data_IF_726548921707
#
_entry.id   IF_726548921707
#
_cell.length_a   1.000
_cell.length_b   1.000
_cell.length_c   1.000
_cell.angle_alpha   90.00
_cell.angle_beta   90.00
_cell.angle_gamma   90.00
#
_symmetry.space_group_name_H-M   'P 1'
#
loop_
_entity.id
_entity.type
_entity.pdbx_description
1 polymer ?
#
# COMPACT_ATOMS: atom_id res chain seq x y z
N UNK A 1 14.63 24.30 19.09
CA UNK A 1 15.18 23.13 18.89
C UNK A 1 15.14 22.58 17.92
N UNK A 2 16.26 22.18 17.45
CA UNK A 2 16.13 22.25 15.50
C UNK A 2 16.75 20.61 15.46
N UNK A 3 15.68 19.57 15.53
CA UNK A 3 16.57 18.05 15.12
C UNK A 3 16.85 18.08 13.98
N UNK A 4 17.64 17.44 13.67
CA UNK A 4 18.52 17.03 12.60
C UNK A 4 17.74 16.01 11.90
N UNK A 5 17.45 16.17 10.62
CA UNK A 5 16.52 15.61 9.36
C UNK A 5 17.03 14.19 8.92
N UNK A 6 16.37 13.28 9.16
CA UNK A 6 16.50 11.86 9.18
C UNK A 6 17.61 11.33 8.04
N UNK A 7 17.38 11.80 6.86
CA UNK A 7 18.08 11.68 5.42
C UNK A 7 19.70 12.08 5.53
N UNK A 8 19.73 13.26 6.62
CA UNK A 8 21.04 14.06 6.68
C UNK A 8 22.06 13.32 7.18
N UNK A 9 21.78 13.19 8.91
CA UNK A 9 22.03 12.23 9.49
C UNK A 9 22.31 10.83 9.59
N UNK A 10 21.62 9.89 8.79
CA UNK A 10 21.82 8.41 8.45
C UNK A 10 23.05 8.72 7.17
N UNK A 11 22.47 9.63 6.04
CA UNK A 11 23.94 9.74 5.38
C UNK A 11 25.58 10.46 5.57
N UNK A 12 25.12 11.54 6.74
CA UNK A 12 26.61 11.47 7.43
C UNK A 12 27.12 10.36 8.27
N UNK A 13 26.27 9.75 8.73
CA UNK A 13 26.97 8.58 9.38
C UNK A 13 27.22 7.42 8.40
N UNK A 14 26.44 6.96 7.51
CA UNK A 14 26.91 6.22 6.66
C UNK A 14 28.19 6.42 5.60
N UNK A 15 28.46 8.12 5.67
CA UNK A 15 29.23 8.32 5.02
C UNK A 15 30.32 8.67 5.53
N UNK A 16 30.55 8.58 6.92
CA UNK A 16 31.75 9.18 7.62
C UNK A 16 32.05 7.04 8.03
N UNK A 17 31.45 6.27 7.84
CA UNK A 17 31.72 4.93 8.44
C UNK A 17 32.67 4.45 6.84
N UNK A 18 32.60 5.04 5.75
CA UNK A 18 33.15 4.38 4.21
C UNK A 18 34.49 5.47 4.02
N UNK A 19 34.54 6.87 4.45
CA UNK A 19 35.21 7.72 4.07
C UNK A 19 36.24 8.75 5.21
N UNK A 20 35.76 8.79 6.15
CA UNK A 20 35.98 9.60 7.23
C UNK A 20 35.42 10.89 6.96
N UNK A 21 35.93 11.97 7.46
CA UNK A 21 35.01 13.42 7.81
C UNK A 21 34.46 13.67 6.39
N UNK A 22 35.23 13.32 5.09
CA UNK A 22 34.90 13.78 4.29
C UNK A 22 33.67 13.22 3.49
N UNK A 23 33.67 11.37 3.59
CA UNK A 23 32.70 10.87 3.47
C UNK A 23 31.22 11.49 4.44
N UNK A 24 31.54 11.94 5.01
CA UNK A 24 30.57 12.15 6.11
C UNK A 24 29.47 14.14 5.82
N UNK A 25 30.27 15.03 4.92
CA UNK A 25 29.91 15.87 4.57
C UNK A 25 29.36 15.51 2.79
N UNK A 26 30.11 14.68 2.45
CA UNK A 26 29.19 14.41 1.43
C UNK A 26 27.90 13.62 1.27
N UNK A 27 27.77 12.17 2.06
CA UNK A 27 26.69 12.16 2.88
C UNK A 27 25.47 12.37 3.06
N UNK A 28 25.88 13.79 3.97
CA UNK A 28 25.14 14.80 4.22
C UNK A 28 24.29 15.68 3.47
N UNK A 29 25.09 15.85 2.51
CA UNK A 29 24.91 16.65 1.44
C UNK A 29 24.23 15.95 0.46
N UNK A 30 24.27 14.74 0.20
CA UNK A 30 23.18 14.13 -0.62
C UNK A 30 21.81 13.35 0.33
N UNK A 31 22.44 13.57 1.55
CA UNK A 31 20.84 13.05 2.48
C UNK A 31 19.57 14.33 2.54
N UNK A 32 20.64 15.36 2.09
CA UNK A 32 19.99 16.44 2.60
C UNK A 32 19.39 17.02 1.06
N UNK A 33 19.99 16.61 0.18
CA UNK A 33 19.17 16.61 -1.33
C UNK A 33 18.20 15.77 -1.64
N UNK A 34 18.44 14.57 -1.06
CA UNK A 34 17.30 14.16 -1.18
C UNK A 34 15.84 14.41 -0.61
N UNK A 35 16.44 14.63 1.01
CA UNK A 35 14.73 15.10 1.69
C UNK A 35 14.36 16.23 1.49
N UNK A 36 14.96 17.38 0.44
CA UNK A 36 14.50 18.24 -0.20
C UNK A 36 13.25 18.16 -1.55
N UNK A 37 14.11 17.18 -1.77
CA UNK A 37 13.14 16.22 -3.42
C UNK A 37 12.22 15.65 -2.66
N UNK A 38 12.18 14.58 -1.83
CA UNK A 38 11.13 13.95 -1.49
C UNK A 38 9.93 14.27 -0.53
N UNK A 39 10.45 15.87 0.01
CA UNK A 39 9.62 16.31 0.64
C UNK A 39 9.81 16.07 1.85
N UNK A 40 10.91 15.16 2.72
CA UNK A 40 10.75 14.63 4.14
C UNK A 40 11.23 15.00 4.74
N UNK A 41 10.57 16.20 5.79
CA UNK A 41 11.29 16.78 6.54
C UNK A 41 11.24 16.37 8.13
N UNK A 42 11.06 15.09 8.59
CA UNK A 42 10.89 14.62 9.52
C UNK A 42 10.73 13.11 9.24
N UNK A 43 11.33 12.34 10.66
CA UNK A 43 11.56 10.70 10.72
C UNK A 43 10.06 10.43 10.84
N UNK A 44 8.46 11.64 11.04
CA UNK A 44 7.52 10.91 11.53
C UNK A 44 7.05 10.92 10.06
N UNK A 45 7.02 11.79 8.98
CA UNK A 45 6.65 11.82 8.02
C UNK A 45 7.19 10.78 6.81
N UNK A 46 8.83 10.05 7.12
CA UNK A 46 9.20 9.18 6.09
C UNK A 46 8.35 7.69 6.83
N UNK A 47 8.23 7.98 8.30
CA UNK A 47 7.08 6.51 8.71
C UNK A 47 5.65 6.40 8.05
N UNK A 48 5.13 8.15 8.37
CA UNK A 48 4.08 7.87 7.83
C UNK A 48 3.67 7.40 6.04
N UNK A 49 5.03 7.93 5.50
CA UNK A 49 4.81 7.25 3.95
C UNK A 49 4.92 6.14 3.51
N UNK A 50 6.08 5.39 4.40
CA UNK A 50 6.33 4.25 4.45
C UNK A 50 5.38 3.37 5.20
N UNK A 51 4.30 3.82 6.07
CA UNK A 51 3.63 3.26 6.81
C UNK A 51 2.10 3.08 5.59
N UNK A 52 1.75 4.27 4.97
CA UNK A 52 0.89 4.68 4.39
C UNK A 52 0.94 3.64 3.14
N UNK A 53 2.10 3.56 2.46
CA UNK A 53 2.38 2.79 1.04
C UNK A 53 1.86 1.41 1.59
N UNK A 54 2.28 0.87 2.39
CA UNK A 54 2.10 -1.04 2.97
C UNK A 54 0.76 -0.81 3.38
N UNK A 55 -0.09 0.50 3.95
CA UNK A 55 -1.39 0.18 4.69
C UNK A 55 -2.18 0.13 3.18
N UNK A 56 -2.12 0.91 2.22
CA UNK A 56 -3.01 0.97 0.79
C UNK A 56 -3.11 -0.11 0.03
N UNK A 57 -1.91 -1.05 0.06
CA UNK A 57 -1.87 -1.86 -0.66
C UNK A 57 -2.25 -2.80 0.12
N UNK A 58 -2.24 -3.50 1.29
CA UNK A 58 -3.17 -4.05 2.27
C UNK A 58 -4.80 -3.78 2.36
N UNK A 59 -5.18 -2.69 2.27
CA UNK A 59 -6.52 -2.53 2.49
C UNK A 59 -6.99 -3.09 1.24
N UNK A 60 -6.18 -2.84 0.04
CA UNK A 60 -6.70 -3.26 -1.31
C UNK A 60 -7.09 -4.59 -1.36
N UNK A 61 -6.05 -5.54 -0.82
CA UNK A 61 -6.30 -7.05 -0.97
C UNK A 61 -6.89 -7.70 -0.34
N UNK A 62 -7.25 -6.97 0.97
CA UNK A 62 -8.15 -7.38 2.01
C UNK A 62 -9.59 -7.15 1.48
N UNK A 63 -9.77 -5.78 0.63
CA UNK A 63 -11.17 -5.64 0.06
C UNK A 63 -11.46 -6.83 -1.09
N UNK A 64 -10.35 -6.74 -2.23
CA UNK A 64 -10.34 -8.08 -2.90
C UNK A 64 -10.65 -9.44 -2.56
N UNK A 65 -10.32 -10.06 -1.29
CA UNK A 65 -10.34 -10.83 -0.51
C UNK A 65 -12.15 -11.09 -0.15
N UNK A 66 -12.54 -10.06 0.19
CA UNK A 66 -13.60 -10.04 0.80
C UNK A 66 -14.65 -9.98 -0.34
N UNK A 67 -14.95 -9.30 -1.29
CA UNK A 67 -15.31 -9.80 -2.56
C UNK A 67 -15.22 -10.68 -3.12
N UNK A 68 -14.15 -11.03 -3.15
CA UNK A 68 -14.44 -12.64 -4.10
C UNK A 68 -14.85 -13.96 -3.04
N UNK A 69 -14.98 -13.74 -1.97
CA UNK A 69 -15.77 -14.15 -0.74
C UNK A 69 -17.10 -14.45 -0.89
N UNK A 70 -17.45 -13.16 -1.44
CA UNK A 70 -18.95 -12.31 -1.06
C UNK A 70 -20.01 -13.11 -2.14
N UNK A 71 -19.36 -13.49 -3.28
CA UNK A 71 -19.91 -14.35 -4.21
C UNK A 71 -19.83 -16.07 -3.84
N UNK A 72 -19.44 -15.84 -2.80
CA UNK A 72 -19.73 -17.58 -2.23
C UNK A 72 -18.25 -18.47 -2.16
N UNK A 73 -18.40 -18.52 -3.66
CA UNK A 73 -16.90 -19.72 -3.80
C UNK A 73 -15.64 -18.72 -4.28
N UNK A 74 -14.75 -18.44 -3.57
CA UNK A 74 -13.53 -18.06 -4.18
C UNK A 74 -12.68 -18.59 -5.57
N UNK A 75 -13.14 -18.68 -7.10
CA UNK A 75 -13.50 -18.69 -8.30
C UNK A 75 -11.51 -18.16 -8.47
N UNK A 76 -11.03 -19.31 -9.91
CA UNK A 76 -9.87 -19.29 -10.14
C UNK A 76 -9.22 -17.80 -10.87
N UNK A 77 -10.91 -17.66 -11.43
CA UNK A 77 -10.72 -16.12 -11.95
C UNK A 77 -10.46 -14.89 -11.30
N UNK A 78 -10.64 -14.86 -9.72
CA UNK A 78 -10.44 -13.98 -8.76
C UNK A 78 -9.47 -13.99 -8.49
N UNK A 79 -8.37 -15.28 -8.18
CA UNK A 79 -7.08 -15.34 -7.95
C UNK A 79 -6.39 -14.94 -8.92
N UNK A 80 -6.91 -14.99 -9.93
CA UNK A 80 -5.94 -14.26 -11.64
C UNK A 80 -6.28 -12.78 -12.08
N UNK A 81 -7.41 -12.15 -11.08
CA UNK A 81 -7.46 -11.31 -10.94
C UNK A 81 -6.35 -10.21 -10.05
N UNK A 82 -6.67 -10.97 -8.63
CA UNK A 82 -6.02 -10.40 -8.02
C UNK A 82 -4.02 -10.30 -7.91
N UNK A 83 -4.02 -11.98 -8.68
CA UNK A 83 -2.30 -12.16 -9.27
C UNK A 83 -2.02 -10.46 -10.34
N UNK A 84 -2.95 -10.31 -11.06
CA UNK A 84 -3.33 -9.05 -11.82
C UNK A 84 -2.74 -7.65 -11.37
N UNK A 85 -3.35 -7.57 -9.95
CA UNK A 85 -3.02 -6.23 -9.54
C UNK A 85 -1.70 -6.46 -8.80
N UNK A 86 -1.48 -7.55 -8.33
CA UNK A 86 0.02 -7.45 -7.81
C UNK A 86 1.26 -6.75 -8.92
N UNK A 87 0.89 -7.48 -10.34
CA UNK A 87 1.68 -7.35 -10.88
C UNK A 87 1.44 -5.73 -11.74
N UNK A 88 -0.15 -5.07 -11.82
CA UNK A 88 0.37 -3.95 -12.21
C UNK A 88 0.92 -2.98 -11.22
N UNK A 89 0.62 -3.46 -9.64
CA UNK A 89 1.31 -1.84 -8.82
C UNK A 89 2.71 -2.62 -8.60
N UNK A 90 3.69 -3.33 -9.82
CA UNK A 90 5.24 -3.59 -9.56
C UNK A 90 5.49 -4.10 -8.37
N UNK A 91 4.78 -5.09 -7.29
CA UNK A 91 4.85 -5.46 -6.25
C UNK A 91 6.32 -6.25 -6.15
N UNK A 92 7.13 -6.18 -5.41
CA UNK A 92 8.26 -7.26 -5.09
C UNK A 92 7.92 -8.55 -4.11
N UNK A 93 8.91 -9.47 -4.11
CA UNK A 93 8.75 -10.39 -3.51
C UNK A 93 8.27 -10.80 -2.11
N UNK A 94 8.25 -10.00 -1.23
CA UNK A 94 7.64 -9.54 -0.20
C UNK A 94 6.34 -8.86 -0.20
N UNK A 95 6.33 -7.43 -0.88
CA UNK A 95 4.94 -6.82 -1.53
C UNK A 95 4.02 -8.09 -1.30
N UNK A 96 4.18 -9.01 -2.44
CA UNK A 96 3.19 -9.57 -2.82
C UNK A 96 2.98 -11.03 -1.92
N UNK A 97 3.68 -11.36 -1.26
CA UNK A 97 3.62 -11.95 0.10
C UNK A 97 2.51 -11.31 1.21
N UNK A 98 2.78 -10.08 1.07
CA UNK A 98 2.00 -9.52 2.03
C UNK A 98 0.50 -9.11 1.40
N UNK A 99 0.18 -8.80 -0.54
CA UNK A 99 -0.90 -9.26 -0.38
C UNK A 99 -1.55 -10.32 -0.63
N UNK A 100 -0.69 -11.43 -0.68
CA UNK A 100 -1.60 -12.79 -0.58
C UNK A 100 -2.13 -12.92 0.77
N UNK A 101 -0.98 -12.71 1.88
CA UNK A 101 -1.60 -12.40 2.95
C UNK A 101 -2.81 -11.86 3.55
N UNK A 102 -2.83 -10.37 3.01
CA UNK A 102 -3.84 -9.32 3.11
C UNK A 102 -5.46 -9.86 2.19
N UNK A 103 -5.34 -10.38 1.25
CA UNK A 103 -6.13 -11.28 0.09
C UNK A 103 -7.02 -12.40 1.59
N UNK A 104 -6.13 -13.36 2.03
CA UNK A 104 -7.05 -14.60 2.79
C UNK A 104 -7.01 -14.05 3.89
N UNK A 105 -6.67 -12.97 4.70
CA UNK A 105 -7.62 -12.32 5.76
C UNK A 105 -8.70 -11.71 5.15
N UNK A 106 -8.70 -11.02 3.97
CA UNK A 106 -10.01 -10.36 3.78
C UNK A 106 -11.19 -11.56 3.72
N UNK A 107 -10.78 -12.82 3.18
CA UNK A 107 -11.90 -13.50 3.28
C UNK A 107 -13.13 -13.75 4.09
N UNK A 108 -12.24 -13.55 5.70
CA UNK A 108 -12.64 -14.15 6.94
C UNK A 108 -13.39 -12.73 7.30
N UNK A 109 -13.34 -11.34 6.71
CA UNK A 109 -14.16 -10.17 7.42
C UNK A 109 -13.04 -9.15 7.19
N UNK A 110 -13.62 -8.15 6.66
CA UNK A 110 -12.67 -6.50 6.57
C UNK A 110 -14.20 -5.70 7.75
N UNK A 111 -13.21 -5.07 8.64
CA UNK A 111 -13.74 -4.68 9.75
C UNK A 111 -13.52 -3.16 9.33
N UNK A 112 -14.34 -2.24 9.37
CA UNK A 112 -14.40 -0.74 9.07
C UNK A 112 -14.25 -0.32 7.53
N UNK A 113 -14.25 -1.06 6.50
CA UNK A 113 -13.88 -1.17 5.35
C UNK A 113 -14.22 0.46 5.26
N UNK A 114 -15.35 0.75 5.06
CA UNK A 114 -15.93 2.27 4.93
C UNK A 114 -14.99 3.37 5.35
N UNK A 115 -15.05 3.33 6.57
CA UNK A 115 -13.92 4.43 7.23
C UNK A 115 -12.68 4.23 6.91
N UNK A 116 -11.74 3.06 6.51
CA UNK A 116 -10.50 3.06 5.89
C UNK A 116 -10.79 3.23 4.65
N UNK A 117 -11.70 3.16 3.97
CA UNK A 117 -11.25 3.62 2.19
C UNK A 117 -11.41 5.11 2.42
N UNK A 118 -12.40 5.98 3.47
CA UNK A 118 -12.65 7.43 3.10
C UNK A 118 -11.41 7.62 3.75
N UNK A 119 -10.03 7.15 4.99
CA UNK A 119 -9.20 7.45 5.56
C UNK A 119 -7.95 7.18 4.18
N UNK A 120 -7.90 6.45 3.04
CA UNK A 120 -7.49 6.71 2.03
C UNK A 120 -7.65 7.74 0.94
N UNK A 121 -7.91 8.84 0.70
CA UNK A 121 -8.26 9.54 -0.28
C UNK A 121 -7.85 9.43 -1.64
N UNK A 122 -6.41 9.53 -1.63
CA UNK A 122 -5.65 9.52 -2.92
C UNK A 122 -5.44 8.10 -3.44
N UNK A 123 -5.98 7.20 -2.74
CA UNK A 123 -5.51 5.89 -3.48
C UNK A 123 -7.59 5.05 -3.40
N UNK A 124 -8.22 5.92 -2.91
CA UNK A 124 -9.82 5.69 -3.16
C UNK A 124 -9.96 5.36 -4.41
N UNK A 125 -9.73 5.94 -5.43
CA UNK A 125 -9.77 5.63 -6.79
C UNK A 125 -9.57 4.30 -7.67
N UNK A 126 -7.91 4.26 -6.99
CA UNK A 126 -7.31 2.87 -7.79
C UNK A 126 -8.20 1.55 -7.07
N UNK A 127 -8.35 2.03 -5.72
CA UNK A 127 -9.18 0.94 -4.74
C UNK A 127 -10.39 0.27 -5.50
N UNK A 128 -10.73 0.93 -6.03
CA UNK A 128 -12.35 1.17 -6.40
C UNK A 128 -12.68 0.64 -7.49
N UNK A 129 -11.87 0.88 -9.01
CA UNK A 129 -11.61 0.70 -9.95
C UNK A 129 -11.36 -1.15 -9.73
N UNK A 130 -10.30 -2.02 -9.10
CA UNK A 130 -10.00 -2.92 -9.04
C UNK A 130 -10.71 -3.65 -8.17
N UNK A 131 -11.79 -3.33 -7.37
CA UNK A 131 -12.83 -3.76 -6.72
C UNK A 131 -13.82 -4.12 -8.01
N UNK A 132 -13.96 -3.07 -9.15
CA UNK A 132 -15.03 -3.46 -9.83
C UNK A 132 -14.22 -4.27 -10.44
N UNK A 133 -13.27 -4.10 -11.16
CA UNK A 133 -12.18 -5.36 -11.87
C UNK A 133 -12.89 -6.76 -11.37
N UNK A 134 -12.41 -6.90 -10.01
CA UNK A 134 -12.75 -8.14 -8.99
C UNK A 134 -14.27 -8.87 -9.54
N UNK A 135 -15.30 -7.58 -8.95
CA UNK A 135 -16.23 -7.99 -9.05
C UNK A 135 -17.19 -8.60 -10.79
N UNK A 136 -16.50 -8.40 -11.85
CA UNK A 136 -17.03 -8.38 -13.27
C UNK A 136 -16.42 -9.28 -13.72
N UNK A 137 -14.85 -10.03 -12.99
CA UNK A 137 -13.95 -11.22 -13.28
C UNK A 137 -15.17 -12.17 -13.99
N UNK A 138 -16.35 -12.52 -13.42
CA UNK A 138 -17.03 -13.55 -13.49
C UNK A 138 -17.56 -13.21 -14.58
N UNK A 139 -18.28 -12.17 -15.50
CA UNK A 139 -18.96 -11.57 -16.30
C UNK A 139 -20.85 -11.04 -15.61
N UNK A 140 -20.79 -11.19 -14.19
CA UNK A 140 -21.75 -11.19 -13.81
C UNK A 140 -21.64 -10.60 -12.39
N UNK A 141 -21.70 -9.30 -11.86
CA UNK A 141 -22.27 -9.20 -10.43
C UNK A 141 -23.22 -9.80 -9.14
N UNK A 142 -22.82 -10.66 -8.48
CA UNK A 142 -23.70 -11.49 -7.97
C UNK A 142 -23.94 -10.19 -6.70
N UNK A 143 -25.24 -10.94 -5.88
CA UNK A 143 -26.15 -9.81 -5.24
C UNK A 143 -25.18 -9.68 -3.85
N UNK A 144 -24.15 -11.06 -3.68
CA UNK A 144 -23.79 -11.01 -2.29
C UNK A 144 -22.44 -9.13 -2.54
N UNK A 145 -22.09 -9.44 -3.82
CA UNK A 145 -20.96 -8.69 -3.78
C UNK A 145 -21.27 -6.79 -4.25
N UNK A 146 -22.86 -7.02 -4.60
CA UNK A 146 -23.46 -5.41 -5.31
C UNK A 146 -23.60 -5.09 -3.53
N UNK A 147 -24.35 -6.26 -2.65
CA UNK A 147 -24.33 -5.40 -1.23
C UNK A 147 -23.30 -4.69 -0.26
N UNK A 148 -21.96 -5.49 -0.52
CA UNK A 148 -20.99 -5.13 -0.28
C UNK A 148 -20.14 -3.82 -0.74
N UNK A 149 -20.52 -3.78 -2.39
CA UNK A 149 -20.29 -2.52 -2.95
C UNK A 149 -20.86 -0.90 -2.17
N UNK A 150 -22.50 -1.46 -2.45
CA UNK A 150 -23.05 -0.58 -1.92
C UNK A 150 -22.89 0.26 0.02
N UNK A 151 -22.74 -1.22 0.51
CA UNK A 151 -22.04 -0.63 1.82
C UNK A 151 -20.66 0.35 2.19
N UNK A 152 -20.02 -0.26 1.30
CA UNK A 152 -18.82 0.32 1.06
C UNK A 152 -18.62 1.95 0.43
N UNK A 153 -20.47 2.49 -0.23
CA UNK A 153 -20.42 3.66 -0.85
C UNK A 153 -20.03 3.80 -2.21
N UNK A 154 -19.36 3.01 -2.38
CA UNK A 154 -19.01 3.05 -3.99
C UNK A 154 -19.93 2.48 -5.10
#
# INVERSE_FOLDING_TARGET
MFWPWPLTLSGALTGWAAADLSGALLGAMLGHAAERKLGLTSWSALRLRLGQVGFEHQLLFELLGHLAKAGGQVSTAHIRQAEGEIKRLGLDVEGRRRAIAAFNQGKTAVRSARTRLAAAESQAEIIIRACWRMVWVNGSVRPGERDLIRQWGL
#
